data_IF_438789935826
#
_entry.id   IF_438789935826
#
_cell.length_a   1.000
_cell.length_b   1.000
_cell.length_c   1.000
_cell.angle_alpha   90.00
_cell.angle_beta   90.00
_cell.angle_gamma   90.00
#
_symmetry.space_group_name_H-M   'P 1'
#
loop_
_entity.id
_entity.type
_entity.pdbx_description
1 polymer ?
#
# COMPACT_ATOMS: atom_id res chain seq x y z
N UNK A 1 -8.03 -5.29 19.09
CA UNK A 1 -7.79 -6.65 17.96
C UNK A 1 -6.75 -5.95 17.09
N UNK A 2 -5.91 -7.05 16.68
CA UNK A 2 -4.60 -6.86 16.00
C UNK A 2 -5.32 -6.71 14.16
N UNK A 3 -5.00 -6.10 13.54
CA UNK A 3 -5.99 -6.03 12.40
C UNK A 3 -5.12 -7.17 10.95
N UNK A 4 -6.15 -8.20 10.91
CA UNK A 4 -5.47 -9.58 10.07
C UNK A 4 -5.28 -8.51 8.52
N UNK A 5 -3.52 -9.43 8.31
CA UNK A 5 -3.07 -9.30 7.66
C UNK A 5 -3.12 -10.55 6.12
N UNK A 6 -3.24 -9.99 4.73
CA UNK A 6 -3.25 -10.89 3.64
C UNK A 6 -1.54 -11.23 3.51
N UNK A 7 -1.27 -12.57 3.57
CA UNK A 7 0.37 -13.05 2.81
C UNK A 7 0.30 -12.29 1.33
N UNK A 8 0.96 -12.72 0.46
CA UNK A 8 1.32 -12.00 -0.29
C UNK A 8 0.43 -12.80 -1.44
N UNK A 9 0.57 -14.21 -1.45
CA UNK A 9 0.04 -15.21 -2.28
C UNK A 9 -1.55 -15.05 -2.18
N UNK A 10 -1.67 -14.90 -0.52
CA UNK A 10 -3.04 -14.65 -0.78
C UNK A 10 -3.67 -13.37 -1.19
N UNK A 11 -3.30 -12.35 -1.42
CA UNK A 11 -3.43 -10.85 -1.91
C UNK A 11 -3.13 -11.13 -3.48
N UNK A 12 -2.51 -11.77 -4.21
CA UNK A 12 -2.29 -12.51 -5.65
C UNK A 12 -3.59 -13.35 -5.92
N UNK A 13 -4.29 -14.13 -4.92
CA UNK A 13 -5.27 -14.46 -5.21
C UNK A 13 -6.79 -13.99 -5.50
N UNK A 14 -6.68 -13.21 -4.17
CA UNK A 14 -8.00 -12.14 -4.68
C UNK A 14 -8.13 -11.43 -5.04
N UNK A 15 -6.82 -10.37 -6.11
CA UNK A 15 -6.93 -9.92 -6.63
C UNK A 15 -7.84 -10.28 -8.03
N UNK A 16 -6.96 -11.74 -8.15
CA UNK A 16 -7.48 -12.63 -9.58
C UNK A 16 -9.05 -12.95 -8.89
N UNK A 17 -9.38 -13.43 -7.99
CA UNK A 17 -11.01 -13.52 -7.82
C UNK A 17 -11.99 -12.29 -8.41
N UNK A 18 -11.01 -10.78 -7.27
CA UNK A 18 -11.65 -9.43 -7.21
C UNK A 18 -12.01 -9.42 -9.19
N UNK A 19 -11.29 -9.58 -10.32
CA UNK A 19 -11.24 -9.53 -11.43
C UNK A 19 -12.17 -10.70 -12.44
N UNK A 20 -12.44 -11.89 -11.39
CA UNK A 20 -13.15 -13.07 -12.51
C UNK A 20 -14.64 -12.92 -11.84
N UNK A 21 -14.87 -13.66 -10.34
CA UNK A 21 -16.83 -13.79 -10.25
C UNK A 21 -16.70 -12.49 -9.20
N UNK A 22 -15.87 -11.44 -8.53
CA UNK A 22 -16.21 -9.81 -8.27
C UNK A 22 -16.57 -9.31 -9.81
N UNK A 23 -16.28 -9.53 -10.97
CA UNK A 23 -16.75 -8.63 -11.74
C UNK A 23 -16.18 -6.92 -11.93
N UNK A 24 -15.34 -7.32 -11.31
CA UNK A 24 -14.30 -5.81 -11.37
C UNK A 24 -13.41 -5.77 -12.93
N UNK A 25 -13.27 -4.61 -13.73
CA UNK A 25 -11.85 -4.18 -14.72
C UNK A 25 -10.94 -4.40 -13.65
N UNK A 26 -10.05 -4.70 -14.14
CA UNK A 26 -8.56 -3.96 -13.43
C UNK A 26 -8.47 -2.36 -13.45
N UNK A 27 -9.12 -1.40 -14.27
CA UNK A 27 -9.04 -0.29 -14.56
C UNK A 27 -9.67 0.20 -13.51
N UNK A 28 -11.01 -0.06 -13.35
CA UNK A 28 -11.89 0.21 -11.71
C UNK A 28 -11.07 -0.43 -10.73
N UNK A 29 -10.62 -0.92 -10.58
CA UNK A 29 -9.89 -1.24 -9.41
C UNK A 29 -8.84 -0.15 -8.99
N UNK A 30 -7.87 -0.36 -9.99
CA UNK A 30 -6.82 0.94 -10.20
C UNK A 30 -7.69 2.18 -9.95
N UNK A 31 -8.91 2.66 -10.63
CA UNK A 31 -9.17 3.79 -10.16
C UNK A 31 -9.73 4.20 -8.41
N UNK A 32 -10.32 2.96 -8.43
CA UNK A 32 -10.47 3.43 -6.72
C UNK A 32 -9.53 3.19 -5.63
N UNK A 33 -8.17 2.41 -5.97
CA UNK A 33 -7.21 2.64 -5.63
C UNK A 33 -6.51 3.70 -5.43
N UNK A 34 -6.45 4.84 -6.50
CA UNK A 34 -5.79 5.89 -7.01
C UNK A 34 -6.65 7.33 -5.99
N UNK A 35 -8.09 6.51 -5.92
CA UNK A 35 -8.85 7.14 -5.18
C UNK A 35 -8.30 7.38 -4.10
N UNK A 36 -8.61 6.34 -3.46
CA UNK A 36 -8.11 6.14 -1.92
C UNK A 36 -6.49 6.08 -1.55
N UNK A 37 -5.85 6.37 -2.54
CA UNK A 37 -4.44 7.13 -2.47
C UNK A 37 -4.37 8.41 -2.77
N UNK A 38 -5.01 9.40 -2.90
CA UNK A 38 -5.66 10.86 -3.39
C UNK A 38 -6.30 11.22 -1.97
N UNK A 39 -7.02 10.51 -1.38
CA UNK A 39 -7.65 11.01 0.04
C UNK A 39 -6.85 10.87 1.05
N UNK A 40 -5.66 9.98 1.25
CA UNK A 40 -4.63 9.82 2.15
C UNK A 40 -4.10 11.03 1.76
N UNK A 41 -3.40 11.23 0.65
CA UNK A 41 -2.35 12.46 0.28
C UNK A 41 -2.87 13.42 0.63
N UNK A 42 -4.54 14.32 0.70
CA UNK A 42 -5.36 15.35 1.07
C UNK A 42 -5.39 15.02 2.22
N UNK A 43 -5.27 14.12 3.18
CA UNK A 43 -5.48 13.77 4.74
C UNK A 43 -3.94 14.51 5.14
N UNK A 44 -2.93 13.90 4.91
CA UNK A 44 -2.07 14.09 5.45
C UNK A 44 -0.96 15.25 5.02
N UNK A 45 -1.13 15.68 3.84
CA UNK A 45 -0.36 16.75 3.03
C UNK A 45 -1.55 17.51 2.26
N UNK A 46 -2.38 18.61 3.25
CA UNK A 46 -3.75 19.68 2.96
C UNK A 46 -2.94 20.59 1.85
N UNK A 47 -3.74 21.06 1.13
CA UNK A 47 -3.03 22.07 -0.31
C UNK A 47 -2.22 23.39 0.89
N UNK A 48 -2.71 23.77 2.04
CA UNK A 48 -1.99 24.57 2.59
C UNK A 48 -0.60 24.36 3.41
N UNK A 49 -0.33 23.22 3.48
CA UNK A 49 1.67 22.60 3.59
C UNK A 49 1.89 22.71 2.20
N UNK A 50 1.31 23.18 1.25
CA UNK A 50 2.33 22.90 0.41
C UNK A 50 1.43 22.05 -1.10
N UNK A 51 1.63 22.65 -2.15
CA UNK A 51 1.26 22.22 -3.77
C UNK A 51 1.88 21.63 -4.64
N UNK A 52 2.99 20.88 -3.77
CA UNK A 52 3.93 20.02 -4.51
C UNK A 52 3.87 18.93 -4.02
N UNK A 53 3.73 17.82 -4.84
CA UNK A 53 3.64 16.57 -5.06
C UNK A 53 4.56 15.85 -5.81
N UNK A 54 5.47 15.01 -5.36
CA UNK A 54 6.21 13.97 -6.21
C UNK A 54 5.79 12.88 -6.13
N UNK A 55 5.15 12.26 -7.37
CA UNK A 55 4.79 11.02 -7.30
C UNK A 55 6.20 10.13 -8.24
N UNK A 56 6.81 8.86 -7.45
CA UNK A 56 7.87 8.19 -7.95
C UNK A 56 6.95 7.04 -8.20
N UNK A 57 6.68 6.39 -9.57
CA UNK A 57 6.02 5.08 -10.15
C UNK A 57 6.98 4.63 -10.91
N UNK A 58 7.29 3.08 -10.12
CA UNK A 58 7.73 1.74 -10.42
C UNK A 58 7.06 1.01 -12.07
N UNK A 59 7.99 0.15 -12.71
CA UNK A 59 7.43 -0.30 -13.59
C UNK A 59 6.33 -1.36 -13.87
N UNK A 60 6.14 -1.75 -12.10
CA UNK A 60 4.87 -3.21 -12.29
C UNK A 60 5.26 -4.00 -11.83
N UNK A 61 4.02 -4.70 -11.27
CA UNK A 61 4.25 -6.25 -10.76
C UNK A 61 4.62 -7.07 -11.51
N UNK A 62 4.42 -7.13 -12.60
CA UNK A 62 3.77 -8.56 -13.82
C UNK A 62 4.52 -8.58 -14.95
N UNK A 63 6.11 -7.82 -15.07
CA UNK A 63 6.30 -8.15 -16.52
C UNK A 63 5.89 -7.77 -17.52
N UNK A 64 4.67 -7.33 -17.32
CA UNK A 64 3.72 -7.20 -19.04
C UNK A 64 2.84 -6.15 -18.64
N UNK A 65 2.64 -4.68 -19.25
CA UNK A 65 2.24 -3.59 -18.98
C UNK A 65 2.78 -2.71 -18.03
N UNK A 66 2.79 -1.33 -18.01
CA UNK A 66 3.57 -0.36 -17.18
C UNK A 66 1.97 0.87 -17.10
N UNK A 67 1.67 0.29 -15.93
CA UNK A 67 0.46 1.62 -15.24
C UNK A 67 -0.04 1.28 -13.96
N UNK A 68 0.57 2.42 -13.17
CA UNK A 68 0.37 2.39 -11.74
C UNK A 68 0.45 1.18 -11.16
N UNK A 69 1.49 0.34 -10.28
CA UNK A 69 1.50 -0.65 -9.60
C UNK A 69 2.60 -0.22 -8.60
N UNK A 70 2.21 -0.10 -7.67
CA UNK A 70 3.12 -0.07 -6.22
C UNK A 70 4.60 -0.72 -5.93
N UNK A 71 5.13 -0.89 -5.79
CA UNK A 71 6.41 -1.91 -6.01
C UNK A 71 6.19 -2.80 -4.72
N UNK A 72 5.89 -3.59 -5.14
CA UNK A 72 5.75 -4.96 -4.76
C UNK A 72 7.26 -5.79 -5.68
N UNK A 73 8.16 -5.71 -5.23
CA UNK A 73 8.90 -6.67 -5.80
C UNK A 73 9.59 -7.77 -5.15
N UNK A 74 9.38 -8.93 -5.96
CA UNK A 74 9.99 -10.49 -5.65
C UNK A 74 11.57 -10.09 -6.47
N UNK A 75 12.72 -10.10 -5.43
CA UNK A 75 14.43 -10.73 -6.12
C UNK A 75 15.03 -9.13 -5.96
N UNK A 76 15.97 -8.85 -6.30
CA UNK A 76 17.09 -8.02 -6.15
C UNK A 76 16.71 -6.52 -6.66
N UNK A 77 16.68 -5.19 -6.05
CA UNK A 77 16.38 -3.91 -6.72
C UNK A 77 17.49 -3.85 -7.93
N UNK A 78 16.88 -3.60 -9.01
CA UNK A 78 17.59 -3.21 -10.40
C UNK A 78 18.02 -1.87 -10.38
N UNK A 79 18.99 -1.06 -11.06
CA UNK A 79 18.82 0.18 -11.52
C UNK A 79 17.81 0.65 -12.57
N UNK A 80 17.03 1.29 -12.09
CA UNK A 80 17.87 2.51 -11.58
C UNK A 80 17.36 2.97 -9.83
N UNK A 81 16.68 1.74 -9.37
CA UNK A 81 15.57 1.94 -8.47
C UNK A 81 16.17 1.99 -7.19
N UNK A 82 17.59 1.80 -6.86
CA UNK A 82 18.56 1.70 -6.01
C UNK A 82 18.94 3.16 -5.52
N UNK A 83 18.76 3.88 -6.13
CA UNK A 83 19.57 5.42 -6.55
C UNK A 83 18.43 6.45 -5.85
N UNK A 84 16.44 5.76 -6.47
CA UNK A 84 15.95 6.78 -6.05
C UNK A 84 15.30 6.29 -5.07
N UNK A 85 15.55 5.18 -4.03
CA UNK A 85 15.38 4.66 -3.14
C UNK A 85 15.86 5.28 -1.73
N UNK A 86 17.07 5.35 -2.24
CA UNK A 86 18.46 5.91 -1.30
C UNK A 86 18.11 7.42 -0.96
N UNK A 87 17.46 7.98 -2.38
CA UNK A 87 17.04 9.11 -2.28
C UNK A 87 15.95 9.63 -1.43
N UNK A 88 14.95 8.51 -1.61
CA UNK A 88 13.57 8.84 -0.07
C UNK A 88 14.37 8.28 0.89
N UNK A 89 15.28 7.58 1.15
CA UNK A 89 15.65 7.23 2.75
C UNK A 89 16.46 8.76 3.26
N UNK A 90 16.93 9.41 2.49
CA UNK A 90 17.82 10.60 2.57
C UNK A 90 17.42 11.73 2.74
N UNK A 91 16.07 11.98 2.26
CA UNK A 91 15.31 12.72 2.67
C UNK A 91 14.19 13.49 3.50
N UNK A 92 14.49 14.84 3.66
CA UNK A 92 13.24 15.51 5.03
C UNK A 92 12.35 15.56 4.86
N UNK A 93 11.67 15.28 3.64
CA UNK A 93 10.62 15.48 3.18
C UNK A 93 9.58 14.39 3.32
N UNK A 94 8.43 14.50 3.53
CA UNK A 94 7.53 13.37 4.29
C UNK A 94 7.64 12.36 3.07
N UNK A 95 7.41 10.92 3.43
CA UNK A 95 6.83 9.78 2.17
C UNK A 95 5.88 9.02 2.66
N UNK A 96 5.36 8.80 1.81
CA UNK A 96 3.91 8.10 2.02
C UNK A 96 3.70 7.17 0.95
N UNK A 97 4.51 5.59 1.32
CA UNK A 97 4.18 4.48 0.29
C UNK A 97 3.00 4.16 0.10
N UNK A 98 2.68 3.55 -1.07
CA UNK A 98 1.42 3.08 -1.41
C UNK A 98 1.55 1.18 -1.32
N UNK A 99 0.65 0.57 -0.60
CA UNK A 99 0.77 -1.12 -0.49
C UNK A 99 1.84 -1.45 -0.05
N UNK A 100 2.69 -0.82 -0.24
CA UNK A 100 4.21 -1.73 0.49
C UNK A 100 5.40 -0.75 0.37
N UNK A 101 6.34 -0.45 1.33
CA UNK A 101 7.53 0.44 0.72
C UNK A 101 8.00 0.12 -0.12
N UNK A 102 8.86 0.31 -0.93
CA UNK A 102 9.46 -0.36 -2.38
C UNK A 102 10.59 -0.63 -1.23
N UNK A 103 11.19 -2.10 -1.67
CA UNK A 103 12.43 -2.92 -1.16
C UNK A 103 11.79 -3.56 -0.22
N UNK A 104 10.82 -3.35 0.69
CA UNK A 104 10.39 -4.04 2.14
C UNK A 104 9.82 -5.61 1.49
N UNK A 105 10.33 -6.50 1.86
CA UNK A 105 9.54 -7.79 1.60
C UNK A 105 8.41 -8.00 2.22
N UNK A 106 7.42 -8.54 1.56
CA UNK A 106 5.75 -8.61 2.00
C UNK A 106 5.59 -9.23 3.43
N UNK A 107 6.15 -9.82 4.03
CA UNK A 107 6.49 -11.01 5.04
C UNK A 107 7.24 -10.44 6.21
N UNK A 108 8.17 -10.43 5.63
CA UNK A 108 9.78 -9.90 6.60
C UNK A 108 10.00 -8.79 6.96
N UNK A 109 9.30 -7.71 6.00
CA UNK A 109 9.81 -6.34 6.09
C UNK A 109 10.30 -5.78 5.66
N UNK A 110 11.66 -4.74 6.14
CA UNK A 110 12.37 -3.93 5.71
C UNK A 110 13.89 -5.13 5.54
N UNK A 111 14.80 -5.22 4.76
CA UNK A 111 15.71 -5.66 4.19
C UNK A 111 16.69 -5.54 5.30
N UNK A 112 17.94 -6.60 6.04
CA UNK A 112 18.29 -6.68 7.04
C UNK A 112 19.65 -5.44 6.55
N UNK A 113 20.45 -5.37 5.46
CA UNK A 113 21.24 -4.19 4.88
C UNK A 113 20.59 -4.07 3.60
N UNK A 114 21.63 -3.41 2.74
CA UNK A 114 21.52 -2.56 1.79
C UNK A 114 20.19 -1.33 1.49
N UNK A 115 20.29 -1.89 -0.26
CA UNK A 115 19.41 -0.96 -0.28
C UNK A 115 17.92 -1.11 0.02
N UNK A 116 17.45 -0.38 0.74
CA UNK A 116 16.17 -0.15 1.77
C UNK A 116 15.83 -0.80 2.98
N UNK A 117 17.56 -0.70 3.60
CA UNK A 117 17.12 -0.97 5.12
C UNK A 117 16.95 -0.04 5.66
N UNK A 118 17.41 1.58 5.39
CA UNK A 118 17.10 2.32 6.08
C UNK A 118 15.69 3.41 5.55
N UNK A 119 15.34 2.58 4.82
CA UNK A 119 14.13 3.76 4.41
C UNK A 119 12.83 2.81 4.85
N UNK A 120 12.28 4.03 5.61
CA UNK A 120 11.14 3.75 6.53
C UNK A 120 10.44 5.53 6.06
N UNK A 121 8.86 4.85 5.68
CA UNK A 121 8.07 6.40 5.26
C UNK A 121 7.47 6.61 6.22
N UNK A 122 6.84 7.75 6.43
CA UNK A 122 5.94 8.38 7.49
C UNK A 122 4.80 7.73 7.43
N UNK A 123 4.21 7.64 6.14
CA UNK A 123 2.52 7.02 5.96
C UNK A 123 2.99 5.90 5.05
N UNK A 124 2.09 4.64 5.54
CA UNK A 124 1.76 3.78 4.67
C UNK A 124 0.19 3.68 4.29
N UNK A 125 -0.09 3.27 3.05
CA UNK A 125 -1.36 3.09 2.82
C UNK A 125 -1.39 1.66 2.25
N UNK A 126 -2.16 0.73 2.85
CA UNK A 126 -2.69 -0.48 2.55
C UNK A 126 -3.83 -0.51 1.51
N UNK A 127 -3.36 -1.13 0.45
CA UNK A 127 -5.27 -1.74 -0.33
C UNK A 127 -5.18 -2.51 -0.65
N UNK A 128 -6.77 -2.45 -0.08
CA UNK A 128 -7.46 -4.01 -0.17
C UNK A 128 -7.43 -4.26 1.29
N UNK A 129 -6.41 -4.93 1.97
CA UNK A 129 -5.98 -5.33 3.22
C UNK A 129 -4.81 -5.07 3.65
N UNK A 130 -4.59 -5.16 4.75
CA UNK A 130 -2.68 -5.13 5.54
C UNK A 130 -2.03 -6.54 4.61
N UNK A 131 -0.89 -5.85 4.40
CA UNK A 131 0.57 -7.21 4.47
C UNK A 131 1.28 -7.68 5.84
N UNK A 132 1.25 -8.75 5.59
CA UNK A 132 2.31 -8.44 7.01
C UNK A 132 3.48 -7.72 7.50
N UNK A 133 3.97 -7.21 6.27
CA UNK A 133 5.31 -5.94 6.84
C UNK A 133 4.69 -4.89 7.60
N UNK A 134 3.20 -4.63 7.89
CA UNK A 134 2.90 -3.62 8.82
C UNK A 134 3.35 -3.88 9.96
N UNK A 135 3.77 -4.98 10.38
CA UNK A 135 4.26 -5.43 11.81
C UNK A 135 5.71 -4.58 12.36
N UNK A 136 6.10 -4.52 11.21
CA UNK A 136 7.62 -3.50 11.18
C UNK A 136 7.09 -1.94 11.35
N UNK A 137 6.37 -1.54 10.26
CA UNK A 137 5.95 -0.06 10.00
C UNK A 137 6.02 0.54 11.61
N UNK A 138 6.22 1.74 11.51
CA UNK A 138 6.13 2.66 12.76
C UNK A 138 5.76 3.84 12.28
N UNK A 139 4.33 4.50 11.60
CA UNK A 139 4.16 5.59 10.87
C UNK A 139 2.38 5.65 10.77
N UNK A 140 2.05 6.54 10.29
CA UNK A 140 0.68 6.90 9.79
C UNK A 140 0.30 5.47 8.71
N UNK A 141 -0.71 4.88 9.26
CA UNK A 141 -0.85 4.13 8.57
C UNK A 141 -2.64 4.14 8.17
N UNK A 142 -3.48 4.05 6.87
CA UNK A 142 -4.18 3.66 6.05
C UNK A 142 -5.01 2.72 5.34
N UNK A 143 -5.42 2.46 5.41
CA UNK A 143 -6.33 0.95 4.59
C UNK A 143 -7.27 1.72 3.25
N UNK A 144 -6.98 1.52 2.30
CA UNK A 144 -7.84 1.75 0.76
C UNK A 144 -8.15 0.43 0.59
N UNK A 145 -9.22 0.75 -0.49
CA UNK A 145 -9.41 -0.25 -1.27
C UNK A 145 -11.10 -0.24 -1.10
N UNK A 146 -11.87 0.78 -0.63
CA UNK A 146 -13.58 0.30 -0.39
C UNK A 146 -14.41 -0.39 -1.29
N UNK A 147 -14.00 -1.72 -2.04
CA UNK A 147 -14.83 -2.36 -3.05
C UNK A 147 -15.12 -3.80 -2.41
N UNK A 148 -14.25 -4.27 -1.62
CA UNK A 148 -14.64 -5.83 -0.84
C UNK A 148 -15.74 -6.66 -0.62
N UNK A 149 -16.70 -7.18 -1.14
CA UNK A 149 -17.63 -7.70 -0.53
C UNK A 149 -17.27 -8.18 0.86
N UNK A 150 -18.42 -8.56 2.14
CA UNK A 150 -18.02 -9.19 3.00
C UNK A 150 -18.23 -10.39 2.95
N UNK A 151 -18.90 -10.81 1.91
CA UNK A 151 -18.27 -12.34 1.40
C UNK A 151 -16.96 -12.88 1.46
N UNK A 152 -16.25 -12.16 0.30
CA UNK A 152 -15.14 -12.42 0.13
C UNK A 152 -13.94 -12.15 1.32
N UNK A 153 -14.56 -10.94 1.93
CA UNK A 153 -13.07 -11.28 3.00
C UNK A 153 -13.14 -12.14 4.19
N UNK A 154 -14.57 -12.38 4.06
CA UNK A 154 -14.42 -14.11 5.34
C UNK A 154 -14.06 -14.84 4.78
N UNK A 155 -14.12 -15.01 3.08
CA UNK A 155 -13.58 -16.33 2.39
C UNK A 155 -11.51 -15.98 2.21
N UNK A 156 -11.39 -15.32 2.90
CA UNK A 156 -9.96 -14.84 2.84
C UNK A 156 -9.23 -14.70 4.19
N UNK A 157 -10.19 -14.22 5.07
CA UNK A 157 -9.84 -14.54 6.59
C UNK A 157 -9.20 -12.74 6.66
N UNK A 158 -9.46 -11.64 6.14
CA UNK A 158 -9.49 -10.68 6.69
C UNK A 158 -10.39 -9.95 6.76
N UNK A 159 -9.73 -8.59 7.65
CA UNK A 159 -11.22 -8.00 7.95
C UNK A 159 -11.06 -6.51 7.42
N UNK A 160 -12.39 -6.14 7.21
CA UNK A 160 -12.27 -5.08 5.91
C UNK A 160 -12.86 -3.82 7.40
N UNK A 161 -11.83 -2.67 7.54
CA UNK A 161 -12.36 -1.74 8.04
C UNK A 161 -13.87 -0.98 7.81
N UNK A 162 -14.38 -0.24 8.79
CA UNK A 162 -15.92 0.46 8.63
C UNK A 162 -15.50 1.77 8.43
N UNK A 163 -15.78 2.04 6.97
CA UNK A 163 -15.50 3.28 6.27
C UNK A 163 -16.18 4.24 6.78
N UNK A 164 -16.46 5.25 6.94
CA UNK A 164 -16.94 6.77 7.81
C UNK A 164 -17.59 7.54 6.21
N UNK A 165 -19.00 7.76 6.31
CA UNK A 165 -19.87 8.07 5.20
C UNK A 165 -19.13 7.73 3.80
N UNK A 166 -19.07 8.40 3.00
CA UNK A 166 -18.30 8.43 1.55
C UNK A 166 -16.82 8.17 1.46
N UNK A 167 -15.73 7.94 2.76
CA UNK A 167 -14.77 7.78 2.55
C UNK A 167 -14.15 6.78 1.81
N UNK A 168 -13.05 6.79 1.05
CA UNK A 168 -12.20 5.54 0.61
C UNK A 168 -11.36 5.03 1.03
N UNK A 169 -11.04 5.17 2.65
CA UNK A 169 -10.06 5.26 3.69
C UNK A 169 -10.18 5.33 5.31
N UNK A 170 -9.28 4.51 6.23
CA UNK A 170 -9.49 4.40 6.97
C UNK A 170 -8.20 4.66 7.98
N UNK A 171 -7.77 5.15 8.70
CA UNK A 171 -6.90 5.48 9.64
C UNK A 171 -6.23 4.32 10.51
N UNK A 172 -5.85 3.69 10.77
CA UNK A 172 -5.55 2.32 11.76
C UNK A 172 -4.13 2.88 12.38
N UNK A 173 -4.50 2.59 14.00
CA UNK A 173 -3.09 2.48 14.73
C UNK A 173 -2.16 1.59 14.68
N UNK A 174 -1.36 1.89 14.84
CA UNK A 174 0.28 0.98 14.88
C UNK A 174 0.40 -0.01 15.18
N UNK A 175 -0.87 -0.77 16.39
CA UNK A 175 -1.55 -2.08 16.71
C UNK A 175 -2.55 -2.52 16.40
N UNK A 176 -3.36 -2.23 15.47
CA UNK A 176 -4.06 -2.58 15.08
C UNK A 176 -5.66 -1.88 15.88
N UNK A 177 -5.29 -1.24 16.21
CA UNK A 177 -6.47 -0.51 17.14
C UNK A 177 -6.94 0.32 16.83
N UNK A 178 -8.29 0.78 16.34
CA UNK A 178 -8.68 2.10 15.33
C UNK A 178 -8.27 3.39 16.37
N UNK A 179 -7.80 4.39 15.74
CA UNK A 179 -8.00 5.66 16.37
C UNK A 179 -9.49 5.91 15.76
#
# INVERSE_FOLDING_TARGET
MSLKTLSAKAAAALDKELMSTGAFSLDQLMELAGLSVSQVVYRVHPPNMGQRVLVAVGPGNNGERPLFTFACFSGEVREPFPAVIQAMAETKVPVTSVDAPSSWDIEAGPPPSGVGSNFHPGVLISLTAPKPLVKHFRGRHFIGGRFVAPGIANKYDFDVPAYEGIDQIVEVGSEGLKL
#
